data_IF_730431283338
#
_entry.id   IF_730431283338
#
_cell.length_a   1.000
_cell.length_b   1.000
_cell.length_c   1.000
_cell.angle_alpha   90.00
_cell.angle_beta   90.00
_cell.angle_gamma   90.00
#
_symmetry.space_group_name_H-M   'P 1'
#
loop_
_entity.id
_entity.type
_entity.pdbx_description
1 polymer ?
#
# COMPACT_ATOMS: atom_id res chain seq x y z
N UNK A 1 -9.18 -13.83 27.22
CA UNK A 1 -8.77 -12.26 26.68
C UNK A 1 -7.70 -11.75 26.03
N UNK A 2 -7.86 -11.09 25.19
CA UNK A 2 -6.69 -10.94 24.28
C UNK A 2 -6.22 -9.39 24.19
N UNK A 3 -4.63 -8.96 24.94
CA UNK A 3 -4.01 -8.31 25.39
C UNK A 3 -4.09 -7.23 24.10
N UNK A 4 -4.58 -5.79 24.27
CA UNK A 4 -4.86 -4.77 23.19
C UNK A 4 -3.22 -4.83 22.78
N UNK A 5 -2.86 -4.96 21.42
CA UNK A 5 -1.76 -4.75 20.82
C UNK A 5 -1.28 -6.58 20.16
N UNK A 6 -1.61 -7.18 20.19
CA UNK A 6 -0.97 -8.30 19.84
C UNK A 6 -1.80 -8.21 18.04
N UNK A 7 -0.97 -8.36 17.20
CA UNK A 7 -1.03 -8.83 15.66
C UNK A 7 -1.79 -10.11 15.80
N UNK A 8 -3.37 -9.31 15.44
CA UNK A 8 -4.39 -10.46 14.64
C UNK A 8 -3.79 -11.72 13.42
N UNK A 9 -2.10 -11.16 12.73
CA UNK A 9 -1.90 -12.13 11.28
C UNK A 9 -0.55 -12.59 11.84
N UNK A 10 -0.08 -13.76 10.88
CA UNK A 10 0.99 -14.46 11.49
C UNK A 10 1.84 -14.75 9.94
N UNK A 11 3.28 -14.54 9.66
CA UNK A 11 3.64 -14.96 8.64
C UNK A 11 4.47 -15.89 9.04
N UNK A 12 4.28 -17.29 8.46
CA UNK A 12 5.35 -18.38 8.67
C UNK A 12 5.52 -18.62 6.95
N UNK A 13 6.27 -18.80 6.62
CA UNK A 13 7.62 -18.99 5.85
C UNK A 13 7.59 -18.17 4.42
N UNK A 14 7.42 -16.62 4.80
CA UNK A 14 7.09 -15.93 4.65
C UNK A 14 5.96 -15.36 3.88
N UNK A 15 4.82 -16.54 3.82
CA UNK A 15 3.50 -16.20 3.38
C UNK A 15 2.44 -15.65 4.81
N UNK A 16 1.52 -14.96 4.55
CA UNK A 16 0.52 -14.06 5.72
C UNK A 16 -0.54 -15.56 5.62
N UNK A 17 -0.76 -15.22 6.86
CA UNK A 17 -1.46 -16.03 7.82
C UNK A 17 -2.57 -15.22 8.17
N UNK A 18 -4.22 -15.40 8.68
CA UNK A 18 -4.81 -15.28 9.43
C UNK A 18 -4.57 -15.56 10.84
N UNK A 19 -5.14 -15.40 11.96
CA UNK A 19 -5.32 -15.54 13.76
C UNK A 19 -5.37 -16.99 13.69
N UNK A 20 -6.34 -17.52 12.98
CA UNK A 20 -6.64 -18.88 12.97
C UNK A 20 -5.83 -19.93 12.58
N UNK A 21 -5.05 -19.43 11.98
CA UNK A 21 -3.38 -20.54 11.14
C UNK A 21 -4.34 -20.55 9.71
N UNK A 22 -5.08 -19.87 9.16
CA UNK A 22 -5.54 -20.51 7.57
C UNK A 22 -5.06 -19.09 7.24
N UNK A 23 -4.44 -19.98 5.86
CA UNK A 23 -3.62 -18.70 5.12
C UNK A 23 -4.30 -17.85 4.27
N UNK A 24 -3.71 -16.74 4.01
CA UNK A 24 -4.46 -15.45 3.54
C UNK A 24 -4.48 -16.18 1.51
N UNK A 25 -5.16 -15.72 0.58
CA UNK A 25 -5.21 -15.96 -0.25
C UNK A 25 -4.18 -15.43 -1.22
N UNK A 26 -3.26 -16.62 -1.26
CA UNK A 26 -1.89 -16.20 -2.00
C UNK A 26 -2.44 -16.47 -3.82
N UNK A 27 -1.86 -15.40 -4.50
CA UNK A 27 -1.82 -15.24 -6.09
C UNK A 27 -0.97 -15.07 -6.67
N UNK A 28 0.50 -15.79 -6.76
CA UNK A 28 1.89 -15.87 -7.26
C UNK A 28 1.99 -14.56 -8.83
N UNK A 29 2.10 -13.61 -8.20
CA UNK A 29 2.80 -12.50 -9.16
C UNK A 29 3.85 -13.05 -10.30
N UNK A 30 3.53 -13.15 -11.54
CA UNK A 30 4.92 -13.23 -11.95
C UNK A 30 5.66 -12.25 -12.27
N UNK A 31 5.44 -10.60 -11.96
CA UNK A 31 6.22 -9.54 -12.42
C UNK A 31 6.98 -9.38 -10.69
N UNK A 32 7.64 -10.45 -10.51
CA UNK A 32 8.84 -10.38 -9.40
C UNK A 32 10.42 -10.70 -10.09
N UNK A 33 11.22 -10.45 -8.96
CA UNK A 33 12.97 -10.89 -9.04
C UNK A 33 13.53 -10.05 -10.07
N UNK A 34 14.70 -10.52 -11.51
CA UNK A 34 15.10 -9.57 -11.61
C UNK A 34 15.87 -10.34 -12.89
N UNK A 35 15.71 -10.32 -14.17
CA UNK A 35 16.19 -10.45 -15.22
C UNK A 35 15.61 -11.50 -15.52
N UNK A 36 14.37 -12.47 -15.06
CA UNK A 36 13.91 -13.48 -15.19
C UNK A 36 14.11 -14.27 -14.20
N UNK A 37 14.94 -14.07 -13.14
CA UNK A 37 15.02 -14.85 -11.93
C UNK A 37 14.73 -14.64 -10.66
N UNK A 38 14.12 -15.37 -9.76
CA UNK A 38 13.88 -15.08 -8.72
C UNK A 38 14.69 -14.32 -7.82
N UNK A 39 14.46 -13.32 -7.06
CA UNK A 39 15.30 -12.50 -6.40
C UNK A 39 14.64 -12.82 -4.76
N UNK A 40 15.80 -13.66 -4.11
CA UNK A 40 15.39 -13.21 -2.43
C UNK A 40 15.91 -11.73 -2.05
N UNK A 41 14.98 -11.07 -1.46
CA UNK A 41 15.34 -10.56 -0.11
C UNK A 41 15.31 -10.23 1.26
N UNK A 42 16.34 -9.09 1.82
CA UNK A 42 16.34 -8.86 3.49
C UNK A 42 15.25 -7.58 3.46
N UNK A 43 14.27 -7.87 3.63
CA UNK A 43 13.44 -6.57 3.50
C UNK A 43 13.66 -5.73 5.25
N UNK A 44 13.68 -3.92 4.63
CA UNK A 44 14.02 -3.23 5.56
C UNK A 44 13.58 -1.87 5.98
N UNK A 45 12.47 -1.94 4.98
CA UNK A 45 11.64 -0.89 4.71
C UNK A 45 9.81 -1.07 4.52
N UNK A 46 8.88 -0.56 4.88
CA UNK A 46 7.36 -0.86 4.36
C UNK A 46 7.05 0.46 3.35
N UNK A 47 6.38 0.45 1.90
CA UNK A 47 6.19 0.84 1.56
C UNK A 47 4.79 0.86 1.32
N UNK A 48 3.59 2.29 1.87
CA UNK A 48 2.64 2.44 1.51
C UNK A 48 2.18 2.69 0.13
N UNK A 49 0.52 1.64 -0.53
CA UNK A 49 0.51 2.35 -2.46
C UNK A 49 -0.91 1.88 -2.07
N UNK A 50 -1.26 2.91 -3.39
CA UNK A 50 -2.93 2.45 -3.22
C UNK A 50 -2.95 1.89 -4.91
N UNK A 51 -3.71 1.23 -5.30
CA UNK A 51 -4.02 0.41 -6.16
C UNK A 51 -4.35 1.20 -7.79
N UNK A 52 -4.71 2.35 -7.56
CA UNK A 52 -5.38 3.19 -8.54
C UNK A 52 -7.21 2.50 -9.17
N UNK A 53 -7.48 1.41 -8.60
CA UNK A 53 -8.46 0.97 -8.83
C UNK A 53 -9.50 0.19 -7.90
N UNK A 54 -10.54 0.03 -8.14
CA UNK A 54 -11.99 0.07 -7.15
C UNK A 54 -12.43 -1.13 -7.37
N UNK A 55 -11.30 -2.66 -7.21
CA UNK A 55 -11.55 -3.69 -6.39
C UNK A 55 -10.46 -4.09 -5.97
N UNK A 56 -10.52 -5.09 -5.07
CA UNK A 56 -9.48 -6.08 -5.03
C UNK A 56 -9.32 -7.27 -5.99
N UNK A 57 -10.17 -8.00 -6.78
CA UNK A 57 -9.94 -8.91 -7.64
C UNK A 57 -9.04 -7.90 -9.28
N UNK A 58 -9.43 -6.54 -9.07
CA UNK A 58 -8.89 -6.37 -10.50
C UNK A 58 -7.54 -5.90 -10.33
N UNK A 59 -7.44 -5.37 -9.10
CA UNK A 59 -6.12 -5.24 -8.50
C UNK A 59 -4.99 -7.08 -8.61
N UNK A 60 -5.36 -8.04 -8.03
CA UNK A 60 -4.36 -9.20 -8.18
C UNK A 60 -4.41 -9.71 -9.42
N UNK A 61 -5.87 -8.98 -9.91
CA UNK A 61 -5.70 -9.63 -11.62
C UNK A 61 -4.44 -8.97 -12.45
N UNK A 62 -4.73 -7.67 -12.42
CA UNK A 62 -3.53 -7.01 -12.68
C UNK A 62 -2.13 -7.05 -12.36
N UNK A 63 -1.76 -7.83 -11.21
CA UNK A 63 -0.42 -8.19 -10.67
C UNK A 63 -0.29 -9.53 -11.26
N UNK A 64 -1.13 -9.93 -11.53
CA UNK A 64 -1.09 -11.79 -11.95
C UNK A 64 -0.48 -11.64 -13.76
N UNK A 65 -0.67 -10.38 -14.37
CA UNK A 65 -0.68 -9.97 -15.93
C UNK A 65 0.67 -9.76 -15.93
N UNK A 66 1.51 -10.79 -16.77
CA UNK A 66 3.42 -10.42 -16.80
C UNK A 66 3.35 -9.03 -17.61
N UNK A 67 2.67 -8.72 -18.11
CA UNK A 67 2.50 -7.17 -19.27
C UNK A 67 2.24 -5.85 -18.27
N UNK A 68 1.55 -6.32 -17.25
CA UNK A 68 1.51 -5.16 -16.24
C UNK A 68 2.98 -4.93 -15.36
N UNK A 69 3.68 -5.43 -15.55
CA UNK A 69 5.09 -5.26 -15.10
C UNK A 69 5.27 -4.24 -13.96
N UNK A 70 4.46 -4.52 -12.67
CA UNK A 70 3.80 -4.22 -12.06
C UNK A 70 3.56 -5.34 -11.23
N UNK A 71 3.87 -5.13 -9.45
CA UNK A 71 3.22 -6.12 -8.13
C UNK A 71 3.04 -5.46 -6.81
N UNK A 72 2.50 -6.24 -6.02
CA UNK A 72 3.15 -6.01 -5.05
C UNK A 72 3.20 -7.18 -4.17
N UNK A 73 3.39 -7.13 -2.66
CA UNK A 73 3.56 -8.37 -1.55
C UNK A 73 2.37 -9.01 -1.80
N UNK A 74 1.58 -7.21 -1.04
CA UNK A 74 -0.30 -7.94 -0.65
C UNK A 74 -0.58 -6.46 -0.93
N UNK A 75 -2.15 -6.92 -1.26
CA UNK A 75 -3.11 -6.39 -1.61
C UNK A 75 -4.41 -5.94 -0.24
N UNK A 76 -4.90 -4.99 0.29
CA UNK A 76 -5.65 -5.09 0.95
C UNK A 76 -6.74 -4.20 0.57
N UNK A 77 -8.50 -5.00 0.55
CA UNK A 77 -9.46 -4.49 0.38
C UNK A 77 -10.20 -3.65 0.86
N UNK A 78 -11.16 -2.72 0.84
CA UNK A 78 -11.63 -1.77 1.29
C UNK A 78 -12.85 -2.26 2.41
N UNK A 79 -13.22 -3.43 1.99
CA UNK A 79 -14.00 -4.51 3.41
C UNK A 79 -12.80 -5.31 3.96
N UNK A 80 -11.47 -5.09 4.23
CA UNK A 80 -11.01 -5.82 4.95
C UNK A 80 -10.10 -7.27 4.50
N UNK A 81 -10.59 -7.76 3.05
CA UNK A 81 -10.19 -8.41 2.17
C UNK A 81 -8.49 -8.83 2.21
N UNK A 82 -8.11 -9.91 2.04
CA UNK A 82 -6.54 -9.83 1.85
C UNK A 82 -6.17 -10.41 1.06
N UNK A 83 -5.25 -9.99 0.37
CA UNK A 83 -4.89 -11.33 -0.92
C UNK A 83 -3.31 -10.87 -0.68
N UNK A 84 -2.82 -12.25 -0.93
CA UNK A 84 -0.79 -12.00 -1.16
C UNK A 84 -0.33 -12.38 -2.65
N UNK A 85 0.46 -11.69 -2.83
CA UNK A 85 1.07 -11.88 -4.35
C UNK A 85 2.34 -12.12 -4.73
N UNK A 86 2.90 -11.62 -3.73
CA UNK A 86 4.96 -12.23 -3.56
C UNK A 86 4.88 -12.80 -2.29
N UNK A 87 5.88 -13.49 -1.99
CA UNK A 87 6.08 -13.48 -1.07
C UNK A 87 7.07 -12.76 -0.23
N UNK A 88 6.66 -12.19 0.83
CA UNK A 88 7.94 -11.11 1.78
C UNK A 88 9.31 -11.16 1.55
N UNK A 89 10.02 -12.35 1.62
CA UNK A 89 11.69 -12.57 0.96
C UNK A 89 11.80 -12.56 -0.23
N UNK A 90 10.63 -11.87 -1.19
CA UNK A 90 10.97 -12.00 -3.03
C UNK A 90 10.86 -10.66 -3.28
N UNK A 91 11.55 -10.29 -4.08
CA UNK A 91 11.68 -8.88 -4.76
C UNK A 91 10.44 -8.63 -5.61
N UNK A 92 9.22 -8.15 -5.43
CA UNK A 92 8.41 -7.58 -5.99
C UNK A 92 9.09 -6.17 -6.76
N UNK A 93 7.88 -6.13 -7.64
CA UNK A 93 7.90 -4.31 -8.66
C UNK A 93 6.93 -3.69 -8.04
N UNK A 94 7.38 -3.00 -7.41
CA UNK A 94 6.14 -2.35 -6.53
C UNK A 94 6.70 -0.80 -6.36
N UNK A 95 7.55 -0.71 -6.03
CA UNK A 95 8.27 0.84 -6.36
C UNK A 95 8.95 1.35 -7.40
N UNK A 96 8.74 0.74 -8.34
CA UNK A 96 9.61 1.66 -9.92
C UNK A 96 10.74 1.65 -9.59
N UNK A 97 11.45 3.19 -10.16
CA UNK A 97 12.34 3.53 -9.86
C UNK A 97 13.07 4.46 -8.55
N UNK A 98 13.70 5.01 -8.19
CA UNK A 98 13.97 6.18 -7.13
C UNK A 98 14.84 6.01 -5.84
N UNK A 99 14.65 6.84 -5.17
CA UNK A 99 15.96 6.10 -3.98
C UNK A 99 15.53 6.46 -2.83
N UNK A 100 15.82 6.21 -1.92
CA UNK A 100 15.61 6.88 -0.35
C UNK A 100 16.81 6.14 0.49
N UNK A 101 16.35 7.76 1.16
CA UNK A 101 18.35 7.96 1.89
C UNK A 101 19.13 7.37 1.42
N UNK A 102 19.64 7.87 0.10
CA UNK A 102 20.88 7.25 -0.83
C UNK A 102 21.09 6.02 -0.71
N UNK A 103 19.91 5.01 -0.36
CA UNK A 103 19.84 4.02 -1.01
C UNK A 103 18.52 3.49 -2.72
N UNK A 104 18.87 3.05 -3.84
CA UNK A 104 18.22 2.83 -4.67
C UNK A 104 17.86 1.60 -4.68
N UNK A 105 17.00 1.24 -5.88
CA UNK A 105 16.51 0.06 -6.04
C UNK A 105 15.61 -0.61 -4.84
N UNK A 106 14.62 0.25 -4.35
CA UNK A 106 13.50 0.14 -3.34
C UNK A 106 13.22 -1.22 -3.39
N UNK A 107 13.06 -1.29 -4.49
CA UNK A 107 12.30 -3.14 -4.70
C UNK A 107 12.92 -4.45 -4.22
N UNK A 108 14.49 -3.90 -3.62
CA UNK A 108 15.41 -5.12 -3.27
C UNK A 108 15.34 -5.23 -1.58
N UNK A 109 14.76 -4.42 -1.44
CA UNK A 109 15.15 -4.13 0.26
C UNK A 109 13.40 -3.62 1.12
N UNK A 110 12.39 -3.93 0.42
CA UNK A 110 11.26 -3.46 0.89
C UNK A 110 10.37 -4.27 0.60
N UNK A 111 9.28 -3.93 1.26
CA UNK A 111 7.58 -5.01 1.35
C UNK A 111 6.65 -3.90 0.92
N UNK A 112 5.96 -3.85 -0.16
CA UNK A 112 5.05 -3.16 -0.56
C UNK A 112 3.59 -3.46 -0.15
N UNK A 113 2.62 -2.84 0.60
CA UNK A 113 1.25 -2.71 0.37
C UNK A 113 0.50 -2.06 -0.18
N UNK A 114 -0.34 -2.34 -1.43
CA UNK A 114 -1.10 -1.75 -1.93
C UNK A 114 -2.43 -2.00 -1.23
N UNK A 115 -3.36 -0.91 -1.11
CA UNK A 115 -4.63 -0.56 -0.74
C UNK A 115 -5.83 -0.15 -1.70
N UNK A 116 -6.90 -0.91 -1.57
CA UNK A 116 -7.66 -0.58 -2.93
C UNK A 116 -8.31 0.79 -2.49
N UNK A 117 -7.85 1.49 -3.59
CA UNK A 117 -8.33 2.61 -3.63
C UNK A 117 -7.89 3.65 -5.36
N UNK A 118 -9.07 4.35 -5.57
CA UNK A 118 -8.93 4.95 -6.79
C UNK A 118 -7.71 6.20 -6.84
N UNK A 119 -7.23 6.65 -5.85
CA UNK A 119 -6.39 7.48 -5.66
C UNK A 119 -6.74 8.98 -5.71
N UNK A 120 -6.02 9.38 -6.53
CA UNK A 120 -5.93 11.10 -6.99
C UNK A 120 -7.12 10.90 -7.96
N UNK A 121 -7.69 12.28 -7.65
CA UNK A 121 -8.93 12.29 -8.99
C UNK A 121 -8.97 13.78 -8.64
N UNK A 122 -9.07 14.33 -10.55
CA UNK A 122 -9.31 15.16 -10.76
C UNK A 122 -10.75 16.00 -11.42
N UNK A 123 -10.85 17.04 -10.44
CA UNK A 123 -12.29 17.75 -10.72
C UNK A 123 -12.58 18.18 -12.64
N UNK A 124 -13.62 17.76 -12.68
CA UNK A 124 -13.42 18.66 -14.62
C UNK A 124 -15.13 18.69 -14.42
N UNK A 125 -15.54 19.98 -15.08
CA UNK A 125 -16.93 20.40 -15.08
C UNK A 125 -17.98 20.06 -13.63
N UNK A 126 -17.22 19.89 -12.25
CA UNK A 126 -17.92 19.50 -11.32
C UNK A 126 -18.00 17.97 -10.82
N UNK A 127 -17.58 17.45 -11.79
CA UNK A 127 -17.39 15.71 -11.73
C UNK A 127 -16.01 15.00 -11.50
N UNK A 128 -15.58 14.52 -10.25
CA UNK A 128 -14.67 13.80 -10.18
C UNK A 128 -13.90 12.90 -11.47
N UNK A 129 -12.61 12.43 -11.84
CA UNK A 129 -12.08 11.77 -12.58
C UNK A 129 -11.03 11.42 -11.99
N UNK A 130 -11.07 9.56 -12.42
CA UNK A 130 -9.61 8.92 -12.45
C UNK A 130 -8.64 9.71 -13.36
N UNK A 131 -7.41 9.22 -13.10
CA UNK A 131 -6.71 9.10 -13.60
C UNK A 131 -6.53 8.82 -15.16
N UNK A 132 -7.53 7.92 -15.22
CA UNK A 132 -8.02 6.85 -16.69
C UNK A 132 -9.11 8.09 -17.53
N UNK A 133 -9.16 9.18 -16.94
CA UNK A 133 -10.35 10.04 -16.94
C UNK A 133 -11.80 9.02 -17.15
N UNK A 134 -11.77 8.12 -16.65
CA UNK A 134 -13.15 7.80 -16.18
C UNK A 134 -13.99 8.62 -15.25
N UNK A 135 -15.27 8.85 -15.58
CA UNK A 135 -16.22 9.05 -13.88
C UNK A 135 -15.65 8.68 -12.99
N UNK A 136 -15.26 8.81 -12.02
CA UNK A 136 -15.41 8.45 -10.57
C UNK A 136 -16.95 8.12 -9.84
N UNK A 137 -17.24 6.85 -9.99
CA UNK A 137 -18.30 6.54 -9.03
C UNK A 137 -18.62 5.98 -8.10
N UNK A 138 -17.90 6.40 -7.37
CA UNK A 138 -17.38 5.47 -6.03
C UNK A 138 -16.57 4.19 -5.97
N UNK A 139 -16.54 3.17 -5.15
CA UNK A 139 -15.97 1.88 -5.26
C UNK A 139 -17.23 0.81 -5.14
N UNK A 140 -16.57 -0.58 -6.07
CA UNK A 140 -17.17 -1.54 -5.48
C UNK A 140 -17.60 -1.78 -4.25
N UNK A 141 -19.01 -2.16 -3.84
CA UNK A 141 -20.03 -1.93 -3.34
C UNK A 141 -19.48 -0.50 -2.07
N UNK A 142 -18.90 0.11 -2.36
CA UNK A 142 -19.25 1.53 -1.40
C UNK A 142 -19.11 2.38 -2.58
N UNK A 143 -20.58 2.80 -2.75
CA UNK A 143 -20.45 3.68 -3.61
C UNK A 143 -20.68 5.28 -3.29
N UNK A 144 -20.51 5.26 -2.19
CA UNK A 144 -21.02 6.67 -1.75
C UNK A 144 -19.61 7.07 -1.16
N UNK A 145 -19.15 6.83 -0.97
CA UNK A 145 -16.93 7.11 -0.61
C UNK A 145 -17.32 8.42 -0.25
N UNK A 146 -16.82 9.33 0.70
CA UNK A 146 -16.69 10.91 0.52
C UNK A 146 -15.27 10.94 0.02
N UNK A 147 -14.95 12.14 -0.23
CA UNK A 147 -13.79 12.64 -1.35
C UNK A 147 -13.25 13.80 -0.57
N UNK A 148 -11.90 13.30 0.20
CA UNK A 148 -11.16 14.63 0.46
C UNK A 148 -10.80 15.54 -0.37
N UNK A 149 -11.06 16.83 -0.25
CA UNK A 149 -10.47 17.76 -1.00
C UNK A 149 -9.17 18.26 -0.64
N UNK A 150 -7.71 17.89 -1.11
CA UNK A 150 -7.03 18.46 -0.53
C UNK A 150 -5.68 18.60 -1.29
N UNK A 151 -4.88 19.36 -1.37
CA UNK A 151 -3.39 19.54 -2.14
C UNK A 151 -2.58 18.17 -1.94
N UNK A 152 -1.59 17.97 -2.77
CA UNK A 152 -0.60 17.17 -2.76
C UNK A 152 0.73 17.80 -3.11
N UNK A 153 1.75 17.33 -2.42
CA UNK A 153 3.29 18.09 -2.64
C UNK A 153 3.58 17.96 -4.02
N UNK A 154 3.23 16.42 -4.39
CA UNK A 154 3.88 16.54 -5.67
C UNK A 154 3.30 16.74 -6.64
N UNK A 155 2.02 17.78 -6.88
CA UNK A 155 1.00 18.18 -7.69
C UNK A 155 2.16 20.09 -7.69
N UNK A 156 2.32 19.92 -8.91
CA UNK A 156 2.85 21.34 -9.33
C UNK A 156 1.61 22.83 -9.02
N UNK A 157 2.06 23.67 -8.63
CA UNK A 157 1.10 24.75 -8.62
C UNK A 157 0.13 24.61 -6.84
N UNK A 158 0.31 22.84 -6.23
CA UNK A 158 -0.57 22.93 -5.19
C UNK A 158 -1.72 22.66 -5.49
N UNK A 159 -2.28 22.75 -6.89
CA UNK A 159 -3.73 22.50 -7.21
C UNK A 159 -4.36 21.04 -6.23
N UNK A 160 -5.44 21.80 -5.97
CA UNK A 160 -6.79 21.00 -5.02
C UNK A 160 -6.78 19.60 -6.21
N UNK A 161 -6.90 18.14 -5.27
CA UNK A 161 -7.37 17.11 -5.52
C UNK A 161 -8.30 16.79 -5.07
N UNK A 162 -8.74 15.45 -5.78
CA UNK A 162 -9.67 14.43 -4.87
C UNK A 162 -8.85 13.43 -4.45
N UNK A 163 -9.62 12.76 -3.11
CA UNK A 163 -8.64 12.35 -2.43
C UNK A 163 -10.18 10.78 -2.09
N UNK A 164 -10.68 9.71 -2.15
CA UNK A 164 -11.37 8.86 -1.49
C UNK A 164 -10.72 8.47 -0.35
N UNK A 165 -11.59 8.60 0.38
CA UNK A 165 -11.31 8.22 2.15
C UNK A 165 -11.24 6.44 2.19
N UNK A 166 -10.09 6.10 2.57
CA UNK A 166 -10.02 4.76 2.89
C UNK A 166 -11.32 4.54 4.06
N UNK A 167 -11.42 2.88 4.40
CA UNK A 167 -12.76 2.75 5.26
C UNK A 167 -11.95 2.12 6.17
N UNK A 168 -12.17 2.17 7.61
CA UNK A 168 -12.37 1.74 8.83
C UNK A 168 -11.62 0.26 9.29
N UNK A 169 -12.26 -0.09 8.41
CA UNK A 169 -12.12 -1.63 8.18
C UNK A 169 -11.17 -1.77 7.40
N UNK A 170 -10.66 -1.52 6.55
CA UNK A 170 -9.64 -1.47 5.81
C UNK A 170 -8.21 -0.96 6.50
N UNK A 171 -8.64 0.07 6.94
CA UNK A 171 -7.65 1.06 7.81
C UNK A 171 -7.04 -0.47 8.86
N UNK A 172 -8.20 -0.76 9.35
CA UNK A 172 -7.69 -1.59 10.37
C UNK A 172 -6.93 -3.23 10.39
N UNK A 173 -7.41 -3.54 8.90
CA UNK A 173 -6.80 -4.79 8.14
C UNK A 173 -5.13 -4.60 8.07
N UNK A 174 -5.15 -3.42 7.56
CA UNK A 174 -3.52 -2.56 6.37
C UNK A 174 -2.60 -2.45 8.49
N UNK A 175 -3.35 -2.04 8.77
CA UNK A 175 -2.77 -2.13 10.60
C UNK A 175 -1.71 -3.34 10.99
N UNK A 176 -2.79 -4.45 10.87
CA UNK A 176 -2.50 -6.04 11.35
C UNK A 176 -1.90 -6.16 10.36
N UNK A 177 -1.97 -6.40 9.61
CA UNK A 177 -0.79 -6.79 8.01
C UNK A 177 0.41 -6.22 8.35
N UNK A 178 0.16 -4.84 8.99
CA UNK A 178 1.47 -4.08 8.50
C UNK A 178 2.56 -4.42 10.16
N UNK A 179 1.48 -4.64 10.89
CA UNK A 179 2.59 -5.05 12.30
C UNK A 179 3.06 -6.15 11.92
N UNK A 180 2.13 -7.26 11.76
CA UNK A 180 3.04 -8.66 11.40
C UNK A 180 4.16 -8.20 10.48
N UNK A 181 4.11 -7.94 9.53
CA UNK A 181 5.35 -7.54 8.55
C UNK A 181 6.26 -6.85 9.44
N UNK A 182 6.19 -6.09 10.23
CA UNK A 182 7.08 -5.29 11.25
C UNK A 182 7.73 -6.00 12.49
N UNK A 183 6.90 -6.64 12.77
CA UNK A 183 7.38 -7.49 13.49
C UNK A 183 8.51 -8.73 13.35
N UNK A 184 7.99 -9.56 12.37
CA UNK A 184 8.39 -10.30 11.60
C UNK A 184 10.01 -10.18 10.73
N UNK A 185 10.11 -9.10 10.60
CA UNK A 185 11.10 -8.77 9.59
C UNK A 185 11.96 -7.26 10.32
N UNK A 186 11.88 -6.56 11.70
CA UNK A 186 12.52 -5.86 12.47
C UNK A 186 12.21 -4.52 11.49
N UNK A 187 11.06 -4.48 11.18
CA UNK A 187 10.94 -2.45 10.27
C UNK A 187 11.44 -2.11 10.95
N UNK A 188 12.03 -0.42 10.78
CA UNK A 188 11.95 0.67 11.63
C UNK A 188 11.38 1.42 10.86
N UNK A 189 11.35 1.44 9.61
CA UNK A 189 10.92 2.81 8.72
C UNK A 189 9.84 2.04 8.01
N UNK A 190 8.94 3.05 7.78
CA UNK A 190 7.31 3.22 6.72
C UNK A 190 7.52 4.41 6.36
N UNK A 191 7.43 4.35 4.62
CA UNK A 191 7.11 5.32 4.18
C UNK A 191 5.56 5.32 2.83
N UNK A 192 5.56 6.53 2.49
CA UNK A 192 4.75 6.37 1.12
C UNK A 192 5.38 6.09 -0.34
N UNK A 193 4.98 5.81 -1.12
CA UNK A 193 5.49 5.70 -2.67
C UNK A 193 5.85 7.23 -2.93
N UNK A 194 4.94 8.27 -2.68
CA UNK A 194 5.19 9.54 -3.10
C UNK A 194 6.64 9.91 -2.13
N UNK A 195 6.94 9.73 -1.28
CA UNK A 195 8.10 9.80 -0.49
C UNK A 195 9.45 10.21 -1.30
N UNK A 196 9.37 8.94 -2.12
CA UNK A 196 10.75 8.98 -2.83
C UNK A 196 10.24 9.18 -4.82
N UNK A 197 9.34 9.23 -4.57
CA UNK A 197 8.66 8.86 -6.56
C UNK A 197 8.22 10.79 -6.39
N UNK A 198 8.53 11.35 -7.48
CA UNK A 198 7.68 12.57 -7.30
C UNK A 198 6.51 12.64 -8.64
N UNK A 199 6.76 11.74 -8.88
CA UNK A 199 5.53 11.20 -9.84
C UNK A 199 5.09 10.39 -9.65
N UNK A 200 4.82 10.38 -8.05
CA UNK A 200 3.73 9.46 -7.49
C UNK A 200 2.77 10.15 -6.17
N UNK A 201 1.70 9.45 -5.79
CA UNK A 201 0.47 10.53 -4.83
C UNK A 201 -0.12 9.75 -4.28
N UNK A 202 0.81 8.65 -4.03
CA UNK A 202 0.26 7.05 -2.49
C UNK A 202 0.58 7.19 -1.78
N UNK A 203 0.15 6.96 -1.24
CA UNK A 203 -0.60 6.87 -0.22
C UNK A 203 -1.95 8.02 -0.53
N UNK A 204 -1.79 9.21 -0.53
CA UNK A 204 -1.99 10.12 -0.71
C UNK A 204 -2.73 10.52 1.10
N UNK A 205 -3.00 12.12 0.65
CA UNK A 205 -3.66 12.83 1.92
C UNK A 205 -4.66 12.42 2.63
N UNK A 206 -5.69 11.28 2.10
CA UNK A 206 -6.32 10.78 2.58
C UNK A 206 -6.08 9.44 3.68
N UNK A 207 -5.01 8.97 3.69
CA UNK A 207 -4.35 8.13 4.18
C UNK A 207 -3.79 8.63 5.60
N UNK A 208 -3.76 8.33 6.54
CA UNK A 208 -3.73 9.04 8.02
C UNK A 208 -1.70 8.53 8.47
N UNK A 209 -0.58 8.97 7.08
CA UNK A 209 0.40 7.78 7.30
C UNK A 209 0.80 7.96 8.50
N UNK A 210 1.06 9.21 8.73
CA UNK A 210 1.55 9.81 10.41
C UNK A 210 1.18 9.05 11.59
N UNK A 211 -0.33 8.99 11.84
CA UNK A 211 -0.73 8.06 12.93
C UNK A 211 -0.53 6.39 12.62
N UNK A 212 -0.39 6.39 11.22
CA UNK A 212 -0.43 4.88 11.25
C UNK A 212 1.14 4.45 11.32
N UNK A 213 2.01 4.90 11.14
CA UNK A 213 3.44 4.97 11.35
C UNK A 213 3.84 4.86 13.04
N UNK A 214 3.23 5.62 13.45
CA UNK A 214 3.35 5.67 15.27
C UNK A 214 2.75 4.47 15.93
N UNK A 215 0.95 3.89 15.49
CA UNK A 215 0.61 2.91 15.67
C UNK A 215 1.53 1.58 15.51
N UNK A 216 1.78 1.20 14.51
CA UNK A 216 2.22 0.07 13.58
C UNK A 216 4.22 0.05 14.34
N UNK A 217 4.96 0.90 14.32
CA UNK A 217 6.12 1.34 14.84
C UNK A 217 6.02 1.20 16.53
N UNK A 218 4.87 1.44 17.58
CA UNK A 218 4.59 1.50 17.99
C UNK A 218 5.48 2.68 19.63
N UNK A 219 5.74 4.02 18.57
CA UNK A 219 6.22 5.27 18.82
C UNK A 219 4.64 6.02 19.29
N UNK A 220 5.51 7.12 20.28
CA UNK A 220 4.39 7.73 20.39
C UNK A 220 4.27 9.03 19.13
N UNK A 221 2.99 9.94 19.36
CA UNK A 221 2.74 10.44 18.53
C UNK A 221 3.54 12.12 19.06
N UNK A 222 4.35 12.28 18.14
CA UNK A 222 5.10 13.52 18.52
C UNK A 222 7.02 13.47 18.55
N UNK A 223 7.27 11.86 18.55
CA UNK A 223 8.38 12.07 18.29
C UNK A 223 8.97 12.14 16.65
N UNK A 224 9.17 13.19 16.19
CA UNK A 224 10.24 12.93 15.18
C UNK A 224 9.84 13.51 13.65
N UNK A 225 9.98 15.14 13.87
CA UNK A 225 9.68 15.45 12.50
C UNK A 225 10.81 15.00 11.30
N UNK A 226 10.18 14.37 10.26
CA UNK A 226 11.14 13.64 9.50
C UNK A 226 11.30 15.07 8.78
N UNK A 227 12.53 15.52 8.70
CA UNK A 227 12.80 16.59 7.68
C UNK A 227 12.65 15.79 6.52
N UNK A 228 12.47 16.56 5.43
CA UNK A 228 11.91 16.12 4.07
C UNK A 228 13.44 16.75 3.19
#
# INVERSE_FOLDING_TARGET
MRVPGEASMKIINHALYNDDDTPVPFKRTPNQGRNGQDVEISPSLLVMQYTAGGNLAGAVSWFSNPEAKASAHVVVGRDGEVAQCALFNRRAWHAGGGMWRGRADINSWSIGIEMVNWGKLTKVAGTWRTDTQATYAGHEGDPAVDVLEAPHFNTPGGAILGWPTYTETQLAKVNEVAQAIVAQYGITEIIGHEDFRTDKWDPGPAFPLSSFRSRVLGREEGGGTFDR
#
